data_IF_751389837900
#
_entry.id   IF_751389837900
#
_cell.length_a   1.000
_cell.length_b   1.000
_cell.length_c   1.000
_cell.angle_alpha   90.00
_cell.angle_beta   90.00
_cell.angle_gamma   90.00
#
_symmetry.space_group_name_H-M   'P 1'
#
loop_
_entity.id
_entity.type
_entity.pdbx_description
1 polymer ?
#
# COMPACT_ATOMS: atom_id res chain seq x y z
N UNK A 1 2.04 12.82 -52.98
CA UNK A 1 3.26 12.65 -52.15
C UNK A 1 2.20 13.42 -51.05
N UNK A 2 1.16 14.00 -51.02
CA UNK A 2 0.68 14.49 -50.22
C UNK A 2 -0.28 13.45 -49.34
N UNK A 3 -0.70 12.71 -49.73
CA UNK A 3 -1.94 10.91 -49.73
C UNK A 3 -0.98 10.44 -48.81
N UNK A 4 0.29 10.53 -49.29
CA UNK A 4 1.18 9.65 -48.17
C UNK A 4 1.45 10.34 -46.55
N UNK A 5 1.78 11.27 -46.51
CA UNK A 5 1.64 11.89 -45.15
C UNK A 5 0.66 11.75 -45.17
N UNK A 6 -0.34 11.77 -45.06
CA UNK A 6 -1.82 11.23 -44.75
C UNK A 6 -2.32 9.95 -44.01
N UNK A 7 -1.56 8.79 -44.82
CA UNK A 7 -1.58 7.93 -44.13
C UNK A 7 -0.76 7.60 -43.37
N UNK A 8 0.14 8.00 -43.14
CA UNK A 8 1.09 8.16 -41.63
C UNK A 8 0.65 8.65 -40.61
N UNK A 9 -0.40 9.45 -40.73
CA UNK A 9 -0.94 10.39 -39.70
C UNK A 9 -2.18 9.47 -39.32
N UNK A 10 -2.88 8.35 -40.59
CA UNK A 10 -4.07 8.10 -39.76
C UNK A 10 -3.61 6.37 -38.83
N UNK A 11 -2.45 6.06 -39.45
CA UNK A 11 -1.62 5.00 -38.75
C UNK A 11 -1.69 5.16 -37.47
N UNK A 12 -0.78 6.44 -37.45
CA UNK A 12 -0.83 6.83 -36.07
C UNK A 12 -1.93 6.77 -34.97
N UNK A 13 -2.68 7.41 -35.21
CA UNK A 13 -4.26 7.90 -34.51
C UNK A 13 -4.83 6.37 -34.37
N UNK A 14 -4.74 5.09 -35.50
CA UNK A 14 -5.05 3.70 -34.66
C UNK A 14 -4.08 3.56 -33.62
N UNK A 15 -2.96 3.58 -33.77
CA UNK A 15 -2.26 2.86 -32.64
C UNK A 15 -2.48 3.51 -31.14
N UNK A 16 -3.00 4.91 -31.12
CA UNK A 16 -2.60 5.18 -30.06
C UNK A 16 -4.66 4.80 -29.50
N UNK A 17 -5.48 4.49 -30.10
CA UNK A 17 -6.61 4.06 -29.71
C UNK A 17 -6.36 2.57 -29.54
N UNK A 18 -5.44 1.95 -29.77
CA UNK A 18 -4.99 0.77 -29.18
C UNK A 18 -4.88 0.45 -28.25
N UNK A 19 -3.86 1.53 -27.78
CA UNK A 19 -3.19 1.25 -26.23
C UNK A 19 -4.25 1.76 -25.30
N UNK A 20 -4.86 2.35 -25.75
CA UNK A 20 -5.95 3.27 -24.62
C UNK A 20 -6.85 1.99 -24.42
N UNK A 21 -7.48 1.16 -25.57
CA UNK A 21 -8.40 0.07 -25.48
C UNK A 21 -7.72 -1.27 -24.24
N UNK A 22 -6.57 -0.67 -24.43
CA UNK A 22 -5.35 -2.30 -23.72
C UNK A 22 -5.73 -1.57 -22.20
N UNK A 23 -5.54 -0.29 -21.87
CA UNK A 23 -5.40 -0.34 -20.38
C UNK A 23 -6.83 -0.33 -19.39
N UNK A 24 -7.96 -0.16 -20.68
CA UNK A 24 -9.07 -0.36 -19.96
C UNK A 24 -9.40 -1.64 -19.47
N UNK A 25 -9.11 -2.38 -20.06
CA UNK A 25 -9.18 -3.67 -19.41
C UNK A 25 -8.77 -4.46 -18.45
N UNK A 26 -7.37 -3.84 -17.68
CA UNK A 26 -6.94 -4.18 -16.60
C UNK A 26 -7.30 -3.83 -15.60
N UNK A 27 -8.42 -2.88 -15.99
CA UNK A 27 -8.81 -2.66 -13.99
C UNK A 27 -9.75 -2.54 -13.27
N UNK A 28 -10.45 -3.73 -13.55
CA UNK A 28 -11.56 -4.54 -13.11
C UNK A 28 -11.50 -5.09 -11.77
N UNK A 29 -10.28 -6.10 -12.20
CA UNK A 29 -9.80 -6.69 -10.91
C UNK A 29 -8.20 -6.60 -10.32
N UNK A 30 -8.15 -5.49 -9.90
CA UNK A 30 -6.92 -4.67 -9.31
C UNK A 30 -7.51 -4.79 -8.01
N UNK A 31 -6.14 -5.17 -6.74
CA UNK A 31 -6.01 -4.93 -5.57
C UNK A 31 -6.01 -3.20 -5.39
N UNK A 32 -6.66 -2.53 -4.76
CA UNK A 32 -6.62 -1.17 -4.04
C UNK A 32 -5.29 -0.56 -3.83
N UNK A 33 -4.44 0.44 -4.10
CA UNK A 33 -3.67 0.74 -3.44
C UNK A 33 -3.36 2.11 -3.26
N UNK A 34 -3.14 2.95 -1.74
CA UNK A 34 -3.25 3.45 -1.51
C UNK A 34 -1.85 3.80 -0.73
N UNK A 35 -1.69 5.43 -0.43
CA UNK A 35 -0.06 5.82 0.00
C UNK A 35 -0.82 6.60 0.94
N UNK A 36 -0.30 6.33 2.26
CA UNK A 36 -0.67 6.60 3.80
C UNK A 36 0.39 7.35 4.43
N UNK A 37 0.25 7.91 5.54
CA UNK A 37 0.86 8.78 6.36
C UNK A 37 0.44 7.93 7.38
N UNK A 38 0.76 7.16 7.95
CA UNK A 38 1.55 6.04 9.36
C UNK A 38 1.98 6.47 10.90
N UNK A 39 1.75 6.69 11.82
CA UNK A 39 2.27 7.41 13.15
C UNK A 39 2.39 6.02 13.76
N UNK A 40 3.61 6.01 14.43
CA UNK A 40 3.58 4.41 14.68
C UNK A 40 3.89 4.81 16.46
N UNK A 41 3.87 4.42 17.26
CA UNK A 41 3.83 5.36 18.59
C UNK A 41 5.45 4.21 19.27
N UNK A 42 5.79 4.87 20.61
CA UNK A 42 7.22 4.67 21.02
C UNK A 42 7.09 3.44 21.74
N UNK A 43 5.59 2.90 22.16
CA UNK A 43 5.37 1.84 23.04
C UNK A 43 4.67 0.68 22.47
N UNK A 44 4.67 -0.53 22.63
CA UNK A 44 4.02 -1.54 22.15
C UNK A 44 2.82 -2.02 23.02
N UNK A 45 2.17 -2.72 22.85
CA UNK A 45 1.21 -3.62 23.29
C UNK A 45 0.95 -5.12 22.73
N UNK A 46 0.70 -5.77 23.94
CA UNK A 46 0.13 -7.36 23.51
C UNK A 46 -1.16 -7.34 23.29
N UNK A 47 -1.29 -8.39 22.34
CA UNK A 47 -2.62 -8.43 21.64
C UNK A 47 -3.09 -9.87 21.54
N UNK A 48 -4.27 -10.42 21.50
CA UNK A 48 -4.44 -11.50 21.23
C UNK A 48 -5.87 -11.60 20.33
N UNK A 49 -4.75 -12.11 19.01
CA UNK A 49 -5.21 -12.58 17.68
C UNK A 49 -6.08 -13.68 17.75
N UNK A 50 -5.52 -14.53 17.57
CA UNK A 50 -5.72 -16.22 17.89
C UNK A 50 -5.69 -16.80 18.97
N UNK A 51 -6.92 -17.37 19.68
CA UNK A 51 -7.32 -17.90 21.24
C UNK A 51 -6.28 -17.95 22.45
N UNK A 52 -5.03 -18.00 21.60
CA UNK A 52 -3.92 -19.11 22.79
C UNK A 52 -2.60 -18.09 22.85
N UNK A 53 -2.36 -17.27 21.96
CA UNK A 53 -1.10 -16.33 21.62
C UNK A 53 -1.61 -15.00 21.94
N UNK A 54 -0.60 -14.50 22.62
CA UNK A 54 -0.43 -12.75 22.82
C UNK A 54 0.74 -12.53 21.68
N UNK A 55 0.27 -11.74 20.80
CA UNK A 55 1.46 -10.84 19.53
C UNK A 55 1.85 -9.73 20.17
N UNK A 56 2.90 -9.24 20.02
CA UNK A 56 3.23 -7.72 20.40
C UNK A 56 3.03 -7.27 19.77
N UNK A 57 2.37 -6.03 19.57
CA UNK A 57 1.96 -5.08 18.47
C UNK A 57 1.98 -3.83 18.39
N UNK A 58 2.21 -3.00 17.25
CA UNK A 58 2.79 -2.04 17.59
C UNK A 58 1.09 -0.86 17.52
N UNK A 59 1.11 0.18 17.71
CA UNK A 59 0.37 1.16 17.92
C UNK A 59 0.90 2.07 17.08
N UNK A 60 -0.33 1.62 15.91
CA UNK A 60 -0.65 2.87 14.48
C UNK A 60 -1.43 3.61 14.81
N UNK A 61 -1.36 4.73 13.77
CA UNK A 61 -2.43 5.62 13.92
C UNK A 61 -2.40 6.14 12.12
N UNK A 62 -3.01 5.84 11.77
CA UNK A 62 -3.86 6.58 10.27
C UNK A 62 -4.94 7.35 10.12
N UNK A 63 -4.98 8.47 9.76
CA UNK A 63 -6.25 9.55 9.64
C UNK A 63 -7.03 9.35 10.62
N UNK A 64 -6.27 9.63 11.78
CA UNK A 64 -6.83 9.76 12.86
C UNK A 64 -7.76 8.57 13.20
N UNK A 65 -7.31 7.18 13.28
CA UNK A 65 -7.97 5.65 13.67
C UNK A 65 -6.64 5.39 14.21
N UNK A 66 -7.01 5.00 15.21
CA UNK A 66 -5.74 3.70 15.94
C UNK A 66 -6.30 2.46 15.54
N UNK A 67 -4.93 1.77 15.23
CA UNK A 67 -5.38 0.49 15.41
C UNK A 67 -3.65 -0.38 15.84
N UNK A 68 -3.91 -1.52 15.93
CA UNK A 68 -2.89 -2.25 16.36
C UNK A 68 -2.00 -3.58 15.40
N UNK A 69 -0.95 -3.43 14.46
CA UNK A 69 -0.49 -4.31 14.02
C UNK A 69 0.42 -5.17 14.10
N UNK A 70 0.87 -6.28 14.08
CA UNK A 70 1.66 -7.31 14.76
C UNK A 70 3.33 -6.63 14.35
N UNK A 71 4.22 -7.07 14.82
CA UNK A 71 5.76 -6.70 15.17
C UNK A 71 5.94 -7.15 13.64
N UNK A 72 6.67 -6.78 12.14
CA UNK A 72 7.19 -7.12 11.29
C UNK A 72 5.65 -7.40 10.11
N UNK A 73 4.83 -6.64 10.51
CA UNK A 73 3.66 -6.64 9.18
C UNK A 73 3.67 -5.08 8.40
N UNK A 74 4.34 -4.62 8.70
CA UNK A 74 4.77 -3.74 7.07
C UNK A 74 6.56 -3.64 7.02
N UNK A 75 6.10 -4.37 5.63
CA UNK A 75 7.24 -4.43 5.00
C UNK A 75 8.37 -3.67 4.70
N UNK A 76 9.74 -4.56 4.94
CA UNK A 76 10.35 -2.98 4.85
C UNK A 76 10.79 -2.14 6.40
N UNK A 77 10.30 -2.32 7.27
CA UNK A 77 9.75 -1.69 8.09
C UNK A 77 10.58 -2.02 9.35
N UNK A 78 11.21 -1.95 10.15
CA UNK A 78 12.16 -2.47 11.87
C UNK A 78 11.89 -1.84 12.65
N UNK A 79 10.63 -2.07 13.75
CA UNK A 79 10.79 -1.57 14.32
C UNK A 79 11.25 -1.54 15.89
N UNK A 80 11.55 -0.42 15.97
CA UNK A 80 12.81 -0.30 17.44
C UNK A 80 11.56 0.63 18.78
N UNK A 81 11.78 -0.23 20.18
CA UNK A 81 11.12 0.21 20.51
C UNK A 81 11.49 1.69 21.51
N UNK A 82 10.86 2.01 21.78
CA UNK A 82 11.70 3.42 22.46
C UNK A 82 11.26 4.49 21.22
N UNK A 83 11.33 4.47 20.13
CA UNK A 83 11.00 5.58 19.22
C UNK A 83 9.97 5.71 18.37
N UNK A 84 9.68 6.81 18.43
CA UNK A 84 8.13 7.09 17.79
C UNK A 84 8.59 7.37 16.04
N UNK A 85 7.60 7.23 15.28
CA UNK A 85 7.84 7.17 13.80
C UNK A 85 6.60 7.58 13.32
N UNK A 86 6.66 8.40 12.08
CA UNK A 86 5.97 8.89 11.11
C UNK A 86 6.56 8.12 9.94
N UNK A 87 5.80 7.47 9.49
CA UNK A 87 6.59 6.51 7.95
C UNK A 87 5.49 6.89 6.85
N UNK A 88 5.85 6.76 5.93
CA UNK A 88 4.59 7.01 4.54
C UNK A 88 4.73 5.40 4.10
N UNK A 89 3.58 5.19 3.97
CA UNK A 89 3.55 3.48 3.38
C UNK A 89 2.37 3.46 2.85
N UNK A 90 2.91 2.49 1.64
CA UNK A 90 1.78 1.85 0.51
C UNK A 90 0.89 1.07 1.12
N UNK A 91 -0.47 1.07 1.54
CA UNK A 91 -1.52 0.26 2.16
C UNK A 91 -1.83 -0.22 0.57
N UNK A 92 -1.84 -1.86 0.78
CA UNK A 92 -2.55 -2.66 -0.56
C UNK A 92 -3.98 -3.27 0.34
N UNK A 93 -4.50 -3.27 -0.29
CA UNK A 93 -6.45 -4.12 -0.07
C UNK A 93 -6.85 -4.74 -0.81
N UNK A 94 -6.90 -6.04 -1.08
CA UNK A 94 -6.70 -7.10 -2.08
C UNK A 94 -8.29 -7.00 -2.12
N UNK A 95 -8.76 -7.20 -3.41
CA UNK A 95 -10.28 -7.90 -3.84
C UNK A 95 -10.95 -8.66 -3.82
N UNK A 96 -10.12 -9.42 -3.73
CA UNK A 96 -10.02 -10.79 -2.98
C UNK A 96 -9.61 -11.63 -1.96
N UNK A 97 -9.59 -10.61 -0.90
CA UNK A 97 -8.78 -11.45 0.06
C UNK A 97 -9.07 -13.35 0.20
N UNK A 98 -8.11 -13.91 0.65
CA UNK A 98 -8.42 -15.27 0.98
C UNK A 98 -8.96 -15.30 2.39
N UNK A 99 -9.60 -16.21 3.02
CA UNK A 99 -9.98 -16.13 4.51
C UNK A 99 -9.38 -16.07 5.49
N UNK A 100 -8.01 -16.74 4.97
CA UNK A 100 -7.63 -16.22 6.75
C UNK A 100 -6.59 -14.94 6.16
N UNK A 101 -6.34 -14.44 5.57
CA UNK A 101 -5.72 -13.47 4.68
C UNK A 101 -5.69 -12.29 5.43
N UNK A 102 -4.77 -11.13 5.30
CA UNK A 102 -5.11 -9.82 6.50
C UNK A 102 -5.50 -9.12 5.43
N UNK A 103 -6.49 -8.11 5.46
CA UNK A 103 -7.47 -7.14 4.75
C UNK A 103 -6.04 -6.63 4.36
N UNK A 104 -5.11 -5.91 4.65
CA UNK A 104 -4.56 -4.93 4.19
C UNK A 104 -3.11 -5.51 4.34
N UNK A 105 -2.29 -4.78 3.33
CA UNK A 105 -0.98 -4.51 3.69
C UNK A 105 -0.07 -3.77 3.54
N UNK A 106 0.86 -3.62 4.45
CA UNK A 106 1.76 -2.45 4.00
C UNK A 106 3.11 -2.47 3.94
N UNK A 107 3.87 -1.79 3.07
CA UNK A 107 4.85 -1.70 2.66
C UNK A 107 5.80 -0.17 2.79
N UNK A 108 6.33 -0.27 3.33
CA UNK A 108 7.67 0.59 3.71
C UNK A 108 7.72 1.78 2.75
N UNK A 109 7.34 2.94 2.47
CA UNK A 109 7.86 3.84 1.42
C UNK A 109 9.11 4.42 1.69
N UNK A 110 9.24 5.52 2.86
CA UNK A 110 10.22 5.92 3.61
C UNK A 110 10.02 6.30 5.23
N UNK A 111 10.43 6.78 5.75
CA UNK A 111 10.47 6.83 7.00
C UNK A 111 10.52 8.59 6.75
N UNK A 112 9.76 9.00 7.42
CA UNK A 112 9.80 10.58 7.56
C UNK A 112 10.26 11.40 9.09
N UNK A 113 9.91 10.86 10.05
CA UNK A 113 10.54 10.94 11.33
C UNK A 113 10.69 9.99 12.04
N UNK A 114 12.02 9.65 12.99
CA UNK A 114 12.12 8.71 14.08
C UNK A 114 12.83 9.43 14.81
N UNK A 115 11.89 9.13 16.46
CA UNK A 115 12.54 10.45 17.56
C UNK A 115 12.14 9.30 18.64
N UNK A 116 13.32 9.56 19.18
CA UNK A 116 13.83 8.60 20.21
C UNK A 116 12.79 9.39 21.65
N UNK A 117 12.11 8.42 22.55
CA UNK A 117 11.05 8.95 23.63
C UNK A 117 11.38 8.36 24.90
#
# INVERSE_FOLDING_TARGET
>A
MKIENVFGFMLLLLFVLGFSSCIKDNNDEKDKIEIVTMHISNETKFMKFLEEALVECMVVTVKNEQSYLPLGWIDGFEYEKGYEYSLKVKKITPVNPAQDAPRNFYSLIKIITKEKK
#
